data_IF_044764161070
#
_entry.id   IF_044764161070
#
_cell.length_a   1.000
_cell.length_b   1.000
_cell.length_c   1.000
_cell.angle_alpha   90.00
_cell.angle_beta   90.00
_cell.angle_gamma   90.00
#
_symmetry.space_group_name_H-M   'P 1'
#
loop_
_entity.id
_entity.type
_entity.pdbx_description
1 polymer ?
#
# COMPACT_ATOMS: atom_id res chain seq x y z
N UNK A 1 -10.57 24.31 6.53
CA UNK A 1 -11.16 22.74 7.31
C UNK A 1 -11.98 21.35 6.58
N UNK A 2 -11.01 20.46 6.02
CA UNK A 2 -12.33 19.66 5.60
C UNK A 2 -13.08 19.15 6.59
N UNK A 3 -14.44 19.26 6.09
CA UNK A 3 -15.66 18.95 6.72
C UNK A 3 -15.59 17.17 6.85
N UNK A 4 -15.99 16.95 8.22
CA UNK A 4 -16.32 15.40 8.35
C UNK A 4 -17.37 14.66 7.22
N UNK A 5 -16.61 13.88 6.17
CA UNK A 5 -17.62 13.08 5.53
C UNK A 5 -18.77 12.07 6.53
N UNK A 6 -19.94 12.51 7.08
CA UNK A 6 -20.63 11.93 7.71
C UNK A 6 -20.90 10.18 6.82
N UNK A 7 -20.52 9.22 7.24
CA UNK A 7 -20.55 7.83 6.86
C UNK A 7 -21.83 7.47 6.28
N UNK A 8 -21.65 7.32 5.04
CA UNK A 8 -23.20 7.39 4.35
C UNK A 8 -23.26 5.77 4.39
N UNK A 9 -24.17 5.14 5.05
CA UNK A 9 -24.71 4.38 5.41
C UNK A 9 -25.41 3.59 3.50
N UNK A 10 -24.03 2.12 3.07
CA UNK A 10 -24.82 1.69 1.86
C UNK A 10 -26.44 1.10 2.31
N UNK A 11 -27.14 2.18 1.22
CA UNK A 11 -28.67 1.59 1.41
C UNK A 11 -28.69 0.38 -0.02
N UNK A 12 -29.80 -0.98 0.48
CA UNK A 12 -29.63 -1.80 0.20
C UNK A 12 -30.27 -2.14 -1.55
N UNK A 13 -30.64 -0.36 -1.59
CA UNK A 13 -31.80 -0.30 -2.91
C UNK A 13 -31.11 0.07 -4.06
N UNK A 14 -29.68 0.67 -3.33
CA UNK A 14 -28.55 1.23 -4.56
C UNK A 14 -27.71 -0.27 -5.00
N UNK A 15 -28.08 -1.83 -4.55
CA UNK A 15 -26.88 -2.38 -5.01
C UNK A 15 -27.71 -3.66 -6.08
N UNK A 16 -29.25 -3.20 -6.34
CA UNK A 16 -29.75 -4.25 -7.18
C UNK A 16 -29.29 -5.20 -8.40
N UNK A 17 -28.59 -4.19 -9.27
CA UNK A 17 -27.49 -4.85 -10.19
C UNK A 17 -26.44 -5.59 -9.70
N UNK A 18 -25.67 -5.52 -8.67
CA UNK A 18 -24.63 -6.13 -8.72
C UNK A 18 -24.65 -7.79 -7.77
N UNK A 19 -24.25 -8.24 -8.59
CA UNK A 19 -23.65 -9.74 -7.56
C UNK A 19 -23.48 -9.50 -6.06
N UNK A 20 -23.23 -11.22 -5.43
CA UNK A 20 -23.31 -10.46 -4.10
C UNK A 20 -21.97 -10.96 -3.80
N UNK A 21 -21.00 -11.32 -5.11
CA UNK A 21 -19.29 -10.93 -4.35
C UNK A 21 -19.52 -9.62 -4.92
N UNK A 22 -19.94 -8.55 -5.63
CA UNK A 22 -19.52 -7.26 -6.15
C UNK A 22 -20.04 -6.79 -4.37
N UNK A 23 -21.13 -7.02 -4.00
CA UNK A 23 -22.10 -6.25 -2.99
C UNK A 23 -20.86 -6.44 -1.74
N UNK A 24 -20.48 -7.82 -1.79
CA UNK A 24 -19.33 -7.91 -0.57
C UNK A 24 -18.17 -6.35 -1.14
N UNK A 25 -17.96 -6.89 -1.96
CA UNK A 25 -16.74 -5.90 -2.73
C UNK A 25 -16.95 -4.12 -1.73
N UNK A 26 -18.25 -4.00 -2.36
CA UNK A 26 -18.28 -2.65 -2.26
C UNK A 26 -18.54 -2.53 -1.09
N UNK A 27 -19.23 -2.56 0.12
CA UNK A 27 -19.08 -2.68 1.36
C UNK A 27 -18.11 -2.77 1.79
N UNK A 28 -17.12 -3.81 1.74
CA UNK A 28 -15.53 -4.36 1.98
C UNK A 28 -14.98 -2.57 1.34
N UNK A 29 -15.25 -2.31 0.26
CA UNK A 29 -14.45 -0.89 0.06
C UNK A 29 -14.97 -0.20 1.06
N UNK A 30 -16.03 0.31 0.80
CA UNK A 30 -16.35 1.34 2.43
C UNK A 30 -15.62 1.50 3.15
N UNK A 31 -15.67 0.36 3.49
CA UNK A 31 -15.23 0.04 5.04
C UNK A 31 -13.51 0.04 5.23
N UNK A 32 -12.79 -0.28 3.98
CA UNK A 32 -11.47 0.34 4.08
C UNK A 32 -11.03 1.30 3.51
N UNK A 33 -11.99 2.32 3.48
CA UNK A 33 -11.91 3.74 3.20
C UNK A 33 -12.14 4.63 4.62
N UNK A 34 -12.92 3.93 4.92
CA UNK A 34 -13.01 4.26 6.49
C UNK A 34 -12.25 4.28 7.57
N UNK A 35 -11.80 2.50 7.40
CA UNK A 35 -10.59 2.61 8.60
C UNK A 35 -9.47 2.89 7.84
N UNK A 36 -9.05 2.73 6.19
CA UNK A 36 -7.59 3.47 6.02
C UNK A 36 -7.76 4.98 6.42
N UNK A 37 -8.81 5.53 6.98
CA UNK A 37 -8.51 7.18 6.68
C UNK A 37 -8.53 7.51 8.36
N UNK A 38 -8.90 6.65 8.92
CA UNK A 38 -8.07 6.63 10.26
C UNK A 38 -6.81 6.34 10.60
N UNK A 39 -6.90 5.38 10.27
CA UNK A 39 -5.24 4.56 10.26
C UNK A 39 -3.66 5.83 9.51
N UNK A 40 -4.68 6.37 8.39
CA UNK A 40 -3.43 7.05 7.63
C UNK A 40 -3.42 8.38 8.40
N UNK A 41 -4.49 9.20 8.82
CA UNK A 41 -4.18 10.31 9.99
C UNK A 41 -3.60 10.13 11.55
N UNK A 42 -4.07 8.85 11.91
CA UNK A 42 -3.10 8.54 13.35
C UNK A 42 -1.70 8.14 12.94
N UNK A 43 -1.27 7.22 11.80
CA UNK A 43 0.05 7.54 11.34
C UNK A 43 1.11 9.05 11.24
N UNK A 44 -0.07 9.99 10.51
CA UNK A 44 0.67 11.50 10.35
C UNK A 44 0.85 11.93 11.54
N UNK A 45 0.05 11.86 12.44
CA UNK A 45 -0.18 12.45 13.77
C UNK A 45 0.75 12.22 15.04
N UNK A 46 1.26 10.68 14.48
CA UNK A 46 2.02 10.08 15.91
C UNK A 46 3.34 9.60 14.89
N UNK A 47 3.18 9.95 13.76
CA UNK A 47 4.98 9.66 13.14
C UNK A 47 6.06 10.30 14.10
N UNK A 48 5.87 11.32 14.55
CA UNK A 48 7.38 12.07 15.31
C UNK A 48 7.18 11.36 16.69
N UNK A 49 6.06 10.49 17.32
CA UNK A 49 6.23 9.82 18.61
C UNK A 49 6.59 8.35 18.63
N UNK A 50 6.80 7.62 17.15
CA UNK A 50 6.87 5.96 16.86
C UNK A 50 8.24 5.84 16.95
N UNK A 51 8.27 4.77 17.35
CA UNK A 51 9.95 4.18 17.77
C UNK A 51 9.85 3.34 16.23
N UNK A 52 10.93 4.04 15.55
CA UNK A 52 11.12 2.80 14.51
C UNK A 52 12.53 2.21 14.74
N UNK A 53 12.67 0.98 14.22
CA UNK A 53 13.57 -0.10 13.63
C UNK A 53 13.80 -0.38 12.34
N UNK A 54 15.65 -0.47 12.27
CA UNK A 54 15.89 -0.83 11.08
C UNK A 54 15.34 -1.80 10.57
N UNK A 55 15.23 -2.00 9.23
CA UNK A 55 14.94 -3.21 8.15
C UNK A 55 16.33 -3.71 7.46
N UNK A 56 16.93 -4.71 7.31
CA UNK A 56 17.77 -4.91 6.70
C UNK A 56 16.97 -5.55 5.48
N UNK A 57 16.98 -5.16 4.26
CA UNK A 57 16.55 -5.96 2.98
C UNK A 57 17.29 -6.62 2.57
N UNK A 58 18.98 -7.32 3.12
CA UNK A 58 19.52 -7.91 2.46
C UNK A 58 19.86 -8.31 1.03
N UNK A 59 19.51 -7.09 0.12
CA UNK A 59 20.00 -7.27 -1.24
C UNK A 59 20.69 -5.66 -1.49
N UNK A 60 21.55 -5.72 -2.67
CA UNK A 60 22.10 -4.54 -2.77
C UNK A 60 21.24 -4.08 -4.00
N UNK A 61 20.71 -2.43 -3.62
CA UNK A 61 19.95 -2.24 -4.71
C UNK A 61 20.49 -1.00 -5.66
N UNK A 62 19.76 -0.46 -6.63
CA UNK A 62 20.50 0.76 -7.07
C UNK A 62 20.34 2.27 -6.59
N UNK A 63 18.70 2.43 -5.96
CA UNK A 63 18.84 3.45 -5.39
C UNK A 63 19.14 3.82 -3.89
N UNK A 64 19.77 4.08 -3.43
CA UNK A 64 19.80 4.66 -2.20
C UNK A 64 18.61 4.71 -1.56
N UNK A 65 18.68 3.98 -0.29
CA UNK A 65 17.25 3.58 0.31
C UNK A 65 17.67 3.95 1.89
N UNK A 66 16.55 3.88 2.90
CA UNK A 66 16.41 3.82 4.30
C UNK A 66 15.11 2.89 4.38
N UNK A 67 15.24 2.09 4.94
CA UNK A 67 14.08 1.39 5.39
C UNK A 67 13.78 1.02 6.91
N UNK A 68 12.56 1.69 7.64
CA UNK A 68 12.47 1.18 9.26
C UNK A 68 10.92 0.70 9.63
N UNK A 69 11.33 -0.10 10.36
CA UNK A 69 9.86 -0.88 10.67
C UNK A 69 9.51 -0.24 12.33
N UNK A 70 8.19 -0.19 11.90
CA UNK A 70 7.56 0.41 13.83
C UNK A 70 6.09 -0.48 14.06
N UNK A 71 6.08 -0.34 15.53
CA UNK A 71 5.13 -1.09 15.85
C UNK A 71 4.23 0.46 16.62
N UNK A 72 2.96 -0.47 16.72
CA UNK A 72 2.12 0.61 17.79
C UNK A 72 0.61 0.37 17.65
N UNK A 73 -0.15 1.23 18.70
CA UNK A 73 -1.51 0.79 19.11
C UNK A 73 -2.55 2.03 18.62
N UNK A 74 -3.91 1.64 17.95
CA UNK A 74 -4.66 2.60 17.80
C UNK A 74 -6.30 1.85 17.98
N UNK A 75 -6.68 3.10 18.30
CA UNK A 75 -8.61 2.48 18.30
C UNK A 75 -9.14 3.15 16.82
N UNK A 76 -9.95 1.89 15.99
CA UNK A 76 -10.31 1.55 14.93
C UNK A 76 -12.10 1.27 15.01
N UNK A 77 -12.64 1.89 14.77
CA UNK A 77 -13.70 1.27 14.48
C UNK A 77 -14.49 1.00 16.31
N UNK A 78 -14.03 1.90 17.19
CA UNK A 78 -14.91 1.88 18.90
C UNK A 78 -13.69 0.35 19.18
N UNK A 79 -12.80 0.07 18.93
CA UNK A 79 -11.83 -0.95 19.49
C UNK A 79 -10.08 -0.58 19.79
N UNK A 80 -9.42 -1.07 20.33
CA UNK A 80 -8.02 -1.13 20.33
C UNK A 80 -7.69 -1.82 19.19
N UNK A 81 -7.00 -1.49 18.83
CA UNK A 81 -6.15 -2.64 17.51
C UNK A 81 -4.57 -2.45 17.78
N UNK A 82 -3.59 -3.29 17.79
CA UNK A 82 -2.40 -3.16 17.39
C UNK A 82 -2.17 -3.04 15.87
N UNK A 83 -0.58 -2.13 15.94
CA UNK A 83 -0.40 -1.84 14.28
C UNK A 83 1.46 -2.22 14.10
N UNK A 84 1.26 -2.57 12.32
CA UNK A 84 2.97 -2.93 12.36
C UNK A 84 2.65 -2.17 10.98
N UNK A 85 4.26 -1.59 10.90
CA UNK A 85 4.29 -0.37 9.72
C UNK A 85 5.26 -0.51 9.24
N UNK A 86 5.71 0.16 7.99
CA UNK A 86 7.15 0.33 7.70
C UNK A 86 6.69 1.71 7.07
N UNK A 87 7.98 2.64 7.04
CA UNK A 87 8.50 3.65 6.42
C UNK A 87 9.71 3.45 5.40
N UNK A 88 9.85 4.05 4.13
CA UNK A 88 10.62 3.71 3.21
C UNK A 88 11.14 5.37 2.53
N UNK A 89 12.40 5.36 2.74
CA UNK A 89 12.54 6.64 2.13
C UNK A 89 13.78 6.22 0.90
N UNK A 90 13.60 6.64 -0.11
CA UNK A 90 14.33 6.35 -1.73
C UNK A 90 14.38 7.55 -2.45
N UNK A 91 16.10 7.57 -2.22
CA UNK A 91 16.22 8.66 -2.92
C UNK A 91 16.19 8.68 -4.81
N UNK A 92 15.58 9.73 -5.77
CA UNK A 92 15.59 8.96 -7.16
C UNK A 92 17.03 10.20 -7.43
N UNK A 93 17.37 11.44 -6.93
CA UNK A 93 18.28 12.23 -7.28
C UNK A 93 18.39 13.48 -7.67
N UNK A 94 19.45 14.00 -8.16
CA UNK A 94 18.30 15.28 -8.57
C UNK A 94 18.44 15.70 -9.89
N UNK A 95 17.29 16.91 -10.47
CA UNK A 95 17.03 16.58 -11.60
C UNK A 95 17.17 17.96 -11.91
N UNK A 96 17.99 18.32 -13.51
CA UNK A 96 17.84 19.81 -13.64
C UNK A 96 16.25 20.27 -14.44
N UNK A 97 16.64 21.74 -14.68
CA UNK A 97 15.18 22.28 -15.79
C UNK A 97 14.34 23.22 -14.60
N UNK A 98 13.95 24.04 -15.40
CA UNK A 98 12.91 24.79 -14.90
C UNK A 98 10.98 23.68 -15.12
N UNK A 99 10.16 24.13 -14.20
CA UNK A 99 8.82 23.46 -13.87
C UNK A 99 9.14 22.11 -13.78
N UNK A 100 9.88 21.45 -12.92
CA UNK A 100 10.07 20.43 -12.02
C UNK A 100 8.97 19.83 -11.58
N UNK A 101 8.46 21.22 -10.98
CA UNK A 101 7.50 20.90 -10.08
C UNK A 101 5.99 20.57 -10.42
N UNK A 102 5.36 21.07 -11.59
CA UNK A 102 4.64 20.60 -12.70
C UNK A 102 4.06 19.23 -13.22
N UNK A 103 5.85 18.98 -13.70
CA UNK A 103 5.88 18.00 -13.77
C UNK A 103 5.85 16.63 -13.26
N UNK A 104 6.53 16.87 -11.77
CA UNK A 104 5.94 15.86 -10.78
C UNK A 104 4.83 15.84 -10.43
N UNK A 105 4.15 16.86 -10.21
CA UNK A 105 2.68 16.73 -10.12
C UNK A 105 1.78 15.86 -11.48
N UNK A 106 2.43 15.99 -12.39
CA UNK A 106 1.83 15.83 -13.76
C UNK A 106 2.19 14.10 -13.82
N UNK A 107 3.79 13.85 -13.56
CA UNK A 107 3.66 12.42 -13.35
C UNK A 107 3.23 11.29 -11.96
N UNK A 108 3.41 12.08 -10.98
CA UNK A 108 2.49 11.29 -9.64
C UNK A 108 1.01 11.23 -9.74
N UNK A 109 0.43 12.20 -10.27
CA UNK A 109 -1.26 11.83 -10.37
C UNK A 109 -1.66 11.28 -11.62
N UNK A 110 -1.14 11.30 -12.82
CA UNK A 110 -1.22 10.44 -13.89
C UNK A 110 -0.69 9.50 -14.68
N UNK A 111 0.72 9.42 -14.43
CA UNK A 111 1.48 8.82 -15.25
C UNK A 111 2.56 7.72 -14.44
N UNK A 112 2.30 7.72 -12.94
CA UNK A 112 2.84 6.82 -12.28
C UNK A 112 2.60 5.52 -12.10
N UNK A 113 1.13 5.26 -12.14
CA UNK A 113 0.59 4.24 -12.22
C UNK A 113 0.80 3.20 -13.56
N UNK A 114 0.65 4.43 -14.40
CA UNK A 114 0.75 3.73 -16.39
C UNK A 114 2.43 3.02 -16.38
N UNK A 115 3.27 3.19 -15.71
CA UNK A 115 4.24 3.33 -16.12
C UNK A 115 4.95 2.21 -14.66
N UNK A 116 4.37 1.79 -13.54
CA UNK A 116 4.46 1.15 -12.61
C UNK A 116 5.17 -0.11 -12.90
N UNK A 117 4.98 -0.70 -14.46
CA UNK A 117 5.33 -2.23 -14.66
C UNK A 117 6.61 -1.98 -16.12
N UNK A 118 7.02 -3.49 -16.09
CA UNK A 118 7.98 -3.58 -17.18
C UNK A 118 7.97 -5.15 -17.24
N UNK A 119 9.00 -5.16 -18.58
CA UNK A 119 9.41 -6.47 -19.29
C UNK A 119 11.22 -6.66 -18.25
N UNK A 120 11.60 -7.50 -18.17
CA UNK A 120 13.13 -8.22 -17.93
C UNK A 120 12.85 -9.18 -19.10
N UNK A 121 13.86 -9.16 -18.99
CA UNK A 121 15.12 -9.87 -20.07
C UNK A 121 14.48 -11.39 -20.36
N UNK A 122 13.92 -11.80 -19.25
CA UNK A 122 13.78 -13.05 -19.02
C UNK A 122 12.02 -13.17 -19.79
N UNK A 123 11.48 -12.26 -20.12
CA UNK A 123 10.14 -12.16 -20.69
C UNK A 123 9.32 -12.21 -19.48
N UNK A 124 9.92 -12.07 -17.81
CA UNK A 124 8.83 -11.57 -17.09
C UNK A 124 8.20 -10.48 -17.04
N UNK A 125 7.19 -10.22 -16.09
CA UNK A 125 6.73 -8.84 -15.63
C UNK A 125 7.35 -8.59 -14.37
N UNK A 126 7.86 -6.59 -14.79
CA UNK A 126 7.78 -6.31 -13.01
C UNK A 126 7.07 -5.56 -13.03
N UNK A 127 6.57 -4.86 -11.80
CA UNK A 127 6.02 -3.98 -11.06
C UNK A 127 5.03 -4.17 -10.99
N UNK A 128 3.53 -3.15 -11.31
CA UNK A 128 2.90 -3.73 -10.79
C UNK A 128 1.58 -3.37 -12.34
N UNK A 129 0.92 -4.10 -12.25
CA UNK A 129 -0.63 -3.86 -13.23
C UNK A 129 -1.61 -3.22 -12.85
N UNK A 130 -2.62 -2.75 -13.02
CA UNK A 130 -3.96 -2.58 -12.37
C UNK A 130 -5.30 -2.85 -13.39
N UNK A 131 -6.32 -3.18 -12.70
CA UNK A 131 -7.50 -3.58 -13.36
C UNK A 131 -8.80 -2.94 -12.60
N UNK A 132 -9.72 -2.42 -13.00
CA UNK A 132 -10.89 -1.39 -12.68
C UNK A 132 -11.78 -2.26 -12.83
N UNK A 133 -12.79 -2.56 -11.70
CA UNK A 133 -14.20 -3.32 -11.50
C UNK A 133 -15.07 -2.58 -11.05
N UNK A 134 -15.16 -1.63 -9.85
CA UNK A 134 -16.29 -0.66 -9.71
C UNK A 134 -15.83 -0.13 -8.90
N UNK A 135 -16.84 1.42 -9.03
CA UNK A 135 -16.69 2.66 -8.50
C UNK A 135 -17.97 3.07 -8.07
N UNK A 136 -17.49 4.33 -7.40
CA UNK A 136 -18.85 5.09 -6.67
C UNK A 136 -18.50 6.50 -7.66
N UNK A 137 -19.37 7.17 -7.89
CA UNK A 137 -19.35 8.05 -8.53
C UNK A 137 -19.42 9.36 -7.79
N UNK A 138 -18.70 10.41 -7.98
CA UNK A 138 -18.90 11.72 -7.39
C UNK A 138 -20.24 12.03 -6.59
N UNK A 139 -20.94 11.98 -7.37
CA UNK A 139 -22.54 12.65 -7.51
C UNK A 139 -23.54 11.44 -6.74
N UNK A 140 -22.45 10.37 -6.35
CA UNK A 140 -23.28 9.11 -5.66
C UNK A 140 -23.83 7.80 -7.07
N UNK A 141 -24.20 6.88 -6.05
CA UNK A 141 -24.53 5.43 -7.35
C UNK A 141 -23.48 4.89 -7.09
N UNK A 142 -23.45 3.32 -7.09
CA UNK A 142 -22.47 2.70 -7.26
C UNK A 142 -22.89 1.75 -8.79
N UNK A 143 -21.72 2.01 -9.92
CA UNK A 143 -21.07 1.02 -11.48
C UNK A 143 -19.83 0.09 -11.01
N UNK A 144 -19.98 -0.73 -12.48
CA UNK A 144 -18.81 -1.37 -13.12
C UNK A 144 -18.14 -0.79 -14.05
N UNK A 145 -17.47 -0.82 -14.40
CA UNK A 145 -16.55 -0.30 -15.79
C UNK A 145 -17.38 -1.42 -16.91
N UNK A 146 -16.95 -1.08 -17.79
CA UNK A 146 -17.27 -1.97 -19.16
C UNK A 146 -15.96 -2.94 -19.31
N UNK A 147 -16.70 -3.77 -19.93
CA UNK A 147 -15.39 -4.68 -20.23
C UNK A 147 -13.94 -4.56 -20.55
N UNK A 148 -14.16 -3.55 -21.60
CA UNK A 148 -12.81 -2.34 -22.70
C UNK A 148 -12.17 -1.61 -21.80
N UNK A 149 -12.98 -1.02 -20.47
CA UNK A 149 -12.05 0.07 -19.88
C UNK A 149 -12.04 -0.80 -17.97
N UNK A 150 -11.86 -2.00 -18.17
CA UNK A 150 -11.65 -2.54 -16.99
C UNK A 150 -9.63 -2.46 -17.29
N UNK A 151 -9.07 -2.51 -18.67
CA UNK A 151 -7.89 -2.67 -18.06
C UNK A 151 -6.96 -1.47 -18.12
N UNK A 152 -5.91 -1.25 -17.25
CA UNK A 152 -5.12 -0.84 -16.98
C UNK A 152 -5.32 0.41 -15.45
N UNK A 153 -4.36 1.68 -15.99
CA UNK A 153 -4.51 2.34 -14.53
C UNK A 153 -5.34 3.70 -14.43
N UNK A 154 -5.30 4.28 -13.17
CA UNK A 154 -6.38 5.13 -13.12
C UNK A 154 -5.56 6.92 -13.40
N UNK A 155 -6.27 7.94 -13.64
CA UNK A 155 -5.51 8.93 -13.58
C UNK A 155 -6.46 9.64 -12.04
N UNK A 156 -5.42 9.90 -10.92
CA UNK A 156 -6.01 10.49 -9.92
C UNK A 156 -6.69 11.47 -9.61
N UNK A 157 -6.30 12.80 -10.33
CA UNK A 157 -7.12 13.82 -10.76
C UNK A 157 -8.34 13.72 -10.87
N UNK A 158 -9.18 12.45 -11.49
CA UNK A 158 -10.65 12.33 -11.62
C UNK A 158 -10.96 12.32 -9.83
N UNK A 159 -10.20 11.83 -9.16
CA UNK A 159 -11.07 11.29 -7.65
C UNK A 159 -11.41 12.74 -7.13
N UNK A 160 -12.78 12.75 -6.49
CA UNK A 160 -13.69 13.69 -5.72
C UNK A 160 -14.38 14.66 -7.15
N UNK A 161 -13.80 14.29 -8.29
CA UNK A 161 -14.63 15.09 -9.56
C UNK A 161 -15.42 14.15 -9.95
N UNK A 162 -14.93 12.51 -10.34
CA UNK A 162 -16.04 12.24 -11.06
C UNK A 162 -16.44 11.32 -10.51
N UNK A 163 -15.46 10.40 -9.50
CA UNK A 163 -15.45 9.37 -9.21
C UNK A 163 -15.49 9.48 -7.28
N UNK A 164 -16.57 9.01 -6.39
CA UNK A 164 -15.98 9.36 -4.73
C UNK A 164 -15.18 8.24 -4.91
N UNK A 165 -14.85 6.96 -5.25
CA UNK A 165 -13.87 6.45 -5.18
C UNK A 165 -13.71 5.26 -6.35
N UNK A 166 -12.71 4.61 -6.35
CA UNK A 166 -12.45 3.14 -7.88
C UNK A 166 -12.26 1.88 -6.90
N UNK A 167 -12.78 1.14 -7.00
CA UNK A 167 -12.02 -0.44 -6.77
C UNK A 167 -11.07 -0.81 -8.06
N UNK A 168 -9.70 -0.75 -7.46
CA UNK A 168 -8.58 -1.54 -8.50
C UNK A 168 -7.96 -2.87 -7.76
N UNK A 169 -7.91 -3.89 -8.48
CA UNK A 169 -7.35 -4.88 -8.32
C UNK A 169 -5.65 -4.47 -8.95
N UNK A 170 -4.43 -4.60 -7.95
CA UNK A 170 -3.05 -4.14 -8.27
C UNK A 170 -2.76 -5.58 -8.03
N UNK A 171 -2.00 -5.76 -9.48
CA UNK A 171 -1.21 -6.97 -9.59
C UNK A 171 0.30 -6.96 -9.34
N UNK A 172 0.93 -7.72 -8.17
CA UNK A 172 2.07 -7.39 -7.74
C UNK A 172 3.51 -8.55 -8.62
N UNK A 173 4.31 -8.29 -9.92
CA UNK A 173 4.67 -9.34 -10.58
C UNK A 173 5.86 -9.47 -9.70
N UNK A 174 6.62 -8.91 -8.93
CA UNK A 174 7.98 -8.58 -8.15
C UNK A 174 7.75 -9.45 -6.89
N UNK A 175 7.08 -9.98 -6.30
CA UNK A 175 6.68 -10.71 -4.98
C UNK A 175 7.41 -12.18 -5.32
N UNK A 176 8.57 -12.09 -4.50
CA UNK A 176 9.23 -13.22 -5.00
C UNK A 176 10.14 -13.71 -3.43
N UNK A 177 9.67 -15.01 -3.13
CA UNK A 177 9.93 -15.40 -1.64
C UNK A 177 10.95 -16.23 -1.77
N UNK A 178 12.22 -15.95 -1.17
CA UNK A 178 13.44 -17.16 -1.38
C UNK A 178 13.33 -17.77 0.41
N UNK A 179 13.42 -19.21 0.05
CA UNK A 179 13.35 -20.14 0.97
C UNK A 179 15.04 -20.93 0.87
N UNK A 180 15.43 -20.80 1.85
CA UNK A 180 16.81 -21.57 1.60
C UNK A 180 17.64 -21.16 0.11
N UNK A 181 17.85 -22.33 -0.80
CA UNK A 181 17.99 -22.55 -2.04
C UNK A 181 16.98 -22.48 -3.06
N UNK A 182 15.63 -22.39 -2.35
CA UNK A 182 14.45 -22.10 -3.68
C UNK A 182 14.33 -20.45 -3.71
N UNK A 183 14.06 -20.63 -5.03
CA UNK A 183 13.43 -18.96 -5.28
C UNK A 183 12.04 -19.02 -5.89
N UNK A 184 10.83 -18.66 -5.31
CA UNK A 184 9.74 -18.32 -6.20
C UNK A 184 9.24 -17.36 -6.35
N UNK A 185 8.19 -16.90 -7.50
CA UNK A 185 7.92 -15.98 -7.66
C UNK A 185 6.33 -15.82 -7.68
N UNK A 186 5.64 -15.49 -6.79
CA UNK A 186 4.47 -15.44 -6.72
C UNK A 186 3.57 -15.03 -7.37
N UNK A 187 2.52 -15.27 -7.86
CA UNK A 187 0.98 -13.92 -8.54
C UNK A 187 0.79 -13.49 -7.37
N UNK A 188 0.75 -12.55 -6.87
CA UNK A 188 0.46 -11.96 -5.95
C UNK A 188 -1.03 -10.35 -6.55
N UNK A 189 -2.05 -10.76 -5.48
CA UNK A 189 -2.72 -9.33 -6.34
C UNK A 189 -3.25 -8.80 -5.09
N UNK A 190 -4.05 -7.41 -4.88
CA UNK A 190 -4.68 -6.76 -3.57
C UNK A 190 -5.58 -6.06 -4.38
N UNK A 191 -6.77 -6.21 -3.64
CA UNK A 191 -7.88 -5.15 -3.83
C UNK A 191 -7.88 -3.94 -2.68
N UNK A 192 -7.40 -2.65 -4.09
CA UNK A 192 -7.60 -1.60 -3.21
C UNK A 192 -8.22 -0.45 -3.69
N UNK A 193 -8.36 0.65 -2.79
CA UNK A 193 -9.42 2.14 -2.85
C UNK A 193 -9.20 2.99 -3.28
N UNK A 194 -8.61 3.73 -4.27
CA UNK A 194 -8.10 4.93 -4.18
C UNK A 194 -9.30 6.18 -3.86
N UNK A 195 -8.93 6.85 -3.11
CA UNK A 195 -9.80 7.82 -2.54
C UNK A 195 -9.33 8.97 -2.36
N UNK A 196 -9.85 10.39 -2.55
CA UNK A 196 -9.45 11.60 -2.50
C UNK A 196 -8.81 12.06 -1.48
N UNK A 197 -9.24 11.37 -0.14
CA UNK A 197 -8.47 11.49 1.00
C UNK A 197 -7.00 11.18 1.53
N UNK A 198 -6.53 10.34 0.03
CA UNK A 198 -5.49 9.78 0.53
C UNK A 198 -4.56 10.61 -1.03
N UNK A 199 -4.80 11.91 -1.53
CA UNK A 199 -4.54 12.64 -2.43
C UNK A 199 -3.90 13.65 -1.58
N UNK A 200 -2.69 14.08 -1.40
CA UNK A 200 -2.42 15.25 -1.28
C UNK A 200 -0.92 16.06 -1.86
N UNK A 201 -1.42 17.48 -2.45
CA UNK A 201 -0.49 18.46 -3.43
C UNK A 201 -0.34 19.52 -2.19
N UNK A 202 1.14 19.42 -1.72
CA UNK A 202 1.43 20.58 -1.03
C UNK A 202 2.34 21.26 -1.18
N UNK A 203 2.15 22.68 -1.79
CA UNK A 203 3.65 23.22 -1.96
C UNK A 203 3.83 24.16 -0.59
N UNK A 204 5.73 23.85 -0.86
CA UNK A 204 6.37 24.40 0.69
C UNK A 204 5.82 23.78 2.10
N UNK A 205 5.49 22.56 2.09
CA UNK A 205 5.14 22.17 3.15
C UNK A 205 6.07 22.23 4.20
N UNK A 206 7.55 22.04 4.06
CA UNK A 206 8.76 23.08 4.95
C UNK A 206 9.76 24.20 4.23
N UNK A 207 10.93 24.79 4.71
CA UNK A 207 11.78 25.41 4.51
C UNK A 207 12.68 24.37 3.00
N UNK A 208 12.84 23.40 3.13
CA UNK A 208 13.63 22.52 2.32
C UNK A 208 12.76 21.90 1.15
N UNK A 209 11.26 22.09 1.38
CA UNK A 209 10.71 20.78 0.47
C UNK A 209 9.79 21.88 -0.43
N UNK A 210 9.89 22.04 -1.67
CA UNK A 210 9.23 22.57 -2.59
C UNK A 210 8.13 22.34 -3.15
N UNK A 211 7.45 21.11 -2.67
CA UNK A 211 6.40 20.44 -3.39
C UNK A 211 6.87 18.82 -2.92
N UNK A 212 5.50 18.22 -2.32
CA UNK A 212 4.65 17.09 -1.85
C UNK A 212 3.82 16.82 -2.21
N UNK A 213 4.01 15.60 -2.96
CA UNK A 213 2.63 14.92 -3.96
C UNK A 213 2.64 13.66 -3.63
N UNK A 214 1.95 13.54 -3.17
CA UNK A 214 1.46 12.33 -2.13
C UNK A 214 -0.06 11.60 -2.77
N UNK A 215 0.27 10.36 -3.01
CA UNK A 215 -1.02 9.67 -3.39
C UNK A 215 -0.96 8.05 -2.49
N UNK A 216 -2.34 7.39 -2.04
CA UNK A 216 -2.41 6.32 -1.83
C UNK A 216 -4.02 5.91 -1.65
N UNK A 217 -3.80 4.50 -1.01
CA UNK A 217 -4.93 3.76 -1.28
C UNK A 217 -4.89 2.57 0.34
N UNK A 218 -6.19 2.36 0.68
CA UNK A 218 -6.48 1.42 1.77
C UNK A 218 -5.83 -0.03 0.79
N UNK A 219 -6.25 -0.94 1.86
CA UNK A 219 -6.28 -2.14 1.26
C UNK A 219 -7.75 -2.86 1.57
N UNK A 220 -8.76 -3.11 0.60
CA UNK A 220 -9.65 -4.00 0.98
C UNK A 220 -9.57 -5.70 1.32
N UNK A 221 -10.30 -5.48 2.97
CA UNK A 221 -9.49 -7.42 3.27
C UNK A 221 -10.91 -8.49 2.74
N UNK A 222 -10.14 -8.24 1.35
CA UNK A 222 -10.77 -9.80 0.80
C UNK A 222 -9.81 -10.00 -0.46
N UNK A 223 -9.55 -11.40 -0.39
CA UNK A 223 -8.15 -11.53 -1.35
C UNK A 223 -8.44 -11.81 -2.71
N UNK A 224 -7.58 -11.42 -3.64
CA UNK A 224 -8.30 -12.11 -5.26
C UNK A 224 -8.01 -13.40 -5.91
N UNK A 225 -6.95 -13.86 -4.78
CA UNK A 225 -7.02 -15.46 -4.82
C UNK A 225 -6.53 -15.80 -3.33
N UNK A 226 -7.11 -17.12 -3.41
CA UNK A 226 -6.35 -17.80 -1.89
C UNK A 226 -5.08 -18.16 -2.21
N UNK A 227 -4.55 -17.80 -1.16
CA UNK A 227 -3.19 -18.21 -0.84
C UNK A 227 -3.24 -18.87 0.42
N UNK A 228 -2.01 -19.74 0.79
CA UNK A 228 -1.88 -20.32 2.22
C UNK A 228 -1.13 -19.09 3.39
N UNK A 229 -0.95 -17.93 2.74
CA UNK A 229 -0.54 -17.00 3.49
C UNK A 229 -1.50 -16.58 4.79
N UNK A 230 -0.96 -16.41 6.01
CA UNK A 230 -1.76 -15.78 7.17
C UNK A 230 -1.77 -14.37 6.98
N UNK A 231 -0.72 -13.59 6.45
CA UNK A 231 -0.13 -11.85 6.36
C UNK A 231 -0.46 -12.06 4.88
N UNK A 232 -0.95 -10.60 4.47
CA UNK A 232 -0.38 -10.59 2.84
C UNK A 232 -1.78 -9.60 2.29
N UNK A 233 -1.38 -9.42 1.07
CA UNK A 233 -2.68 -8.85 0.21
C UNK A 233 -4.38 -9.14 0.58
N UNK A 234 -4.70 -9.28 1.06
CA UNK A 234 -6.93 -9.11 1.33
C UNK A 234 -6.69 -9.93 2.83
N UNK A 235 -5.30 -9.79 3.56
CA UNK A 235 -5.21 -10.70 4.80
C UNK A 235 -5.64 -9.61 6.15
N UNK A 236 -5.28 -8.43 5.68
CA UNK A 236 -5.38 -7.23 6.52
C UNK A 236 -6.57 -6.80 6.92
N UNK A 237 -7.06 -6.44 8.36
CA UNK A 237 -8.37 -6.22 8.72
C UNK A 237 -8.44 -4.59 8.56
N UNK A 238 -7.81 -3.73 8.69
CA UNK A 238 -7.42 -2.43 7.61
C UNK A 238 -5.92 -2.04 7.60
N UNK A 239 -5.59 -1.53 6.43
CA UNK A 239 -4.44 -1.26 6.05
C UNK A 239 -3.97 -0.15 4.90
N UNK A 240 -3.00 0.66 4.96
CA UNK A 240 -3.01 1.73 4.00
C UNK A 240 -1.38 1.42 3.45
N UNK A 241 -1.13 1.93 2.03
CA UNK A 241 -0.31 2.30 1.32
C UNK A 241 0.07 3.76 0.89
N UNK A 242 0.98 4.36 1.61
CA UNK A 242 1.33 5.81 0.70
C UNK A 242 2.03 5.68 -0.06
N UNK A 243 2.45 6.66 -0.93
CA UNK A 243 3.70 7.20 -1.62
C UNK A 243 3.51 8.86 -1.88
N UNK A 244 4.89 9.02 -1.68
CA UNK A 244 5.19 10.63 -0.52
C UNK A 244 6.04 11.08 -1.84
N UNK A 245 5.84 11.88 -2.97
CA UNK A 245 7.11 12.46 -3.61
C UNK A 245 7.12 13.65 -3.46
N UNK A 246 8.78 13.99 -2.88
CA UNK A 246 9.12 15.30 -2.39
C UNK A 246 10.13 16.10 -3.41
N UNK A 247 9.89 17.03 -3.56
CA UNK A 247 11.00 18.12 -4.29
C UNK A 247 11.29 19.06 -3.64
N UNK A 248 12.41 18.73 -3.15
CA UNK A 248 13.98 19.73 -2.71
C UNK A 248 13.91 21.13 -3.48
N UNK A 249 13.73 22.08 -2.27
CA UNK A 249 14.50 23.55 -2.94
C UNK A 249 15.67 23.32 -3.87
N UNK A 250 16.90 22.57 -3.84
CA UNK A 250 17.75 21.52 -4.26
C UNK A 250 17.60 21.05 -5.89
N UNK A 251 16.21 21.01 -6.24
CA UNK A 251 15.68 20.14 -7.12
C UNK A 251 16.02 18.45 -7.11
N UNK A 252 16.09 18.19 -5.82
CA UNK A 252 16.16 16.62 -5.64
C UNK A 252 15.17 15.69 -5.39
N UNK A 253 14.86 14.95 -5.95
CA UNK A 253 13.41 14.10 -5.82
C UNK A 253 13.48 12.60 -4.72
N UNK A 254 12.74 12.73 -3.51
CA UNK A 254 13.02 11.98 -2.75
C UNK A 254 11.60 11.34 -3.31
N UNK A 255 11.08 9.94 -2.74
CA UNK A 255 10.01 9.10 -2.28
C UNK A 255 9.98 8.55 -0.94
N UNK A 256 8.98 9.05 -0.18
CA UNK A 256 8.63 8.17 0.79
C UNK A 256 7.37 7.41 0.81
N UNK A 257 7.39 5.37 1.06
CA UNK A 257 6.60 4.98 0.94
C UNK A 257 6.15 4.59 2.21
N UNK A 258 4.97 4.70 2.66
CA UNK A 258 4.32 4.03 4.27
C UNK A 258 3.33 3.06 3.99
N UNK A 259 3.57 1.97 4.66
CA UNK A 259 2.61 1.21 4.98
C UNK A 259 2.27 0.88 6.51
N UNK A 260 0.73 0.81 6.80
CA UNK A 260 0.43 0.41 7.98
C UNK A 260 -0.71 -0.44 7.89
N UNK A 261 -0.75 -1.44 9.04
CA UNK A 261 -1.50 -2.53 8.83
C UNK A 261 -2.20 -2.49 10.36
N UNK A 262 -3.48 -2.79 10.46
CA UNK A 262 -4.21 -3.07 11.76
C UNK A 262 -5.14 -4.30 11.74
N UNK A 263 -5.37 -4.89 12.80
CA UNK A 263 -3.91 -5.34 13.49
C UNK A 263 -3.43 -5.95 12.82
N UNK A 264 -2.18 -5.80 14.10
CA UNK A 264 -1.10 -6.97 13.54
C UNK A 264 -1.34 -8.19 13.18
N UNK A 265 -0.26 -8.48 12.23
CA UNK A 265 -0.48 -9.87 11.62
C UNK A 265 -1.11 -11.24 12.85
N UNK A 266 -2.20 -11.95 12.86
CA UNK A 266 -2.54 -12.94 13.72
C UNK A 266 -2.21 -14.27 13.15
N UNK A 267 -1.58 -14.69 12.58
CA UNK A 267 -0.58 -15.64 11.34
C UNK A 267 0.08 -15.15 10.71
N UNK A 268 1.23 -16.03 10.58
CA UNK A 268 2.08 -16.28 9.35
C UNK A 268 1.75 -17.23 8.39
N UNK A 269 1.57 -18.43 8.88
CA UNK A 269 0.57 -19.37 7.56
C UNK A 269 -0.85 -19.23 8.07
N UNK A 270 -1.62 -19.65 7.05
CA UNK A 270 -2.93 -19.48 6.70
C UNK A 270 -3.63 -20.88 6.45
N UNK A 271 -3.65 -22.05 7.73
CA UNK A 271 -4.43 -23.91 6.94
C UNK A 271 -5.60 -23.77 7.06
N UNK A 272 -6.72 -22.76 7.62
CA UNK A 272 -7.72 -22.81 7.77
C UNK A 272 -8.07 -22.73 9.51
N UNK A 273 -9.29 -22.70 9.78
CA UNK A 273 -9.80 -22.67 11.36
C UNK A 273 -8.90 -23.38 11.99
N UNK A 274 -8.93 -24.62 11.71
CA UNK A 274 -8.64 -25.97 12.46
C UNK A 274 -7.53 -26.47 12.90
N UNK A 275 -6.46 -25.59 12.12
CA UNK A 275 -4.86 -26.06 11.97
C UNK A 275 -3.92 -24.60 12.39
N UNK A 276 -3.30 -24.89 13.88
CA UNK A 276 -2.74 -23.49 13.89
C UNK A 276 -1.84 -23.33 13.68
N UNK A 277 -1.66 -21.75 13.02
CA UNK A 277 -0.61 -21.43 12.73
C UNK A 277 1.05 -22.33 13.02
N UNK A 278 1.76 -22.53 12.67
CA UNK A 278 3.07 -23.51 13.20
C UNK A 278 4.23 -22.40 13.68
N UNK A 279 3.86 -21.08 12.93
CA UNK A 279 4.83 -20.19 13.47
C UNK A 279 4.11 -19.33 15.00
N UNK A 280 3.71 -18.58 14.99
CA UNK A 280 2.75 -18.41 16.21
C UNK A 280 2.50 -19.12 17.26
N UNK A 281 1.72 -19.91 16.66
CA UNK A 281 1.18 -21.33 17.64
C UNK A 281 1.84 -22.37 17.87
N UNK A 282 3.25 -22.08 17.40
CA UNK A 282 4.09 -23.26 17.93
C UNK A 282 5.34 -22.14 19.02
N UNK A 283 5.43 -20.84 18.81
CA UNK A 283 6.01 -19.69 19.94
C UNK A 283 5.26 -19.62 21.13
N UNK A 284 3.89 -19.94 21.02
CA UNK A 284 2.84 -20.40 22.19
C UNK A 284 3.14 -21.84 23.23
N UNK A 285 3.19 -22.79 22.05
CA UNK A 285 3.66 -24.03 22.56
C UNK A 285 4.78 -23.78 23.55
N UNK A 286 5.53 -23.07 22.69
CA UNK A 286 7.26 -23.18 23.30
C UNK A 286 7.49 -22.53 24.52
N UNK A 287 6.27 -21.45 24.85
CA UNK A 287 6.33 -20.93 26.05
C UNK A 287 5.93 -21.67 27.21
N UNK A 288 4.58 -22.71 26.69
CA UNK A 288 3.63 -23.64 28.01
C UNK A 288 5.45 -24.96 28.10
N UNK A 289 5.81 -25.15 27.12
CA UNK A 289 7.18 -26.20 26.92
C UNK A 289 8.17 -25.59 27.90
N UNK A 290 8.64 -24.04 27.80
CA UNK A 290 9.73 -23.79 28.37
C UNK A 290 9.13 -23.04 29.63
N UNK A 291 7.77 -23.18 30.31
CA UNK A 291 7.56 -22.99 31.14
C UNK A 291 7.89 -21.02 31.31
N UNK A 292 7.64 -20.28 30.28
CA UNK A 292 7.81 -18.92 30.61
C UNK A 292 9.12 -18.24 30.25
N UNK A 293 10.12 -19.17 30.11
CA UNK A 293 11.88 -18.93 29.33
C UNK A 293 11.54 -18.60 27.94
N UNK A 294 10.57 -18.27 26.87
CA UNK A 294 10.50 -18.28 25.98
C UNK A 294 9.11 -17.14 26.40
N UNK A 295 9.34 -15.82 25.18
CA UNK A 295 8.54 -15.34 24.97
C UNK A 295 7.94 -14.97 23.73
N UNK A 296 6.60 -15.34 23.75
CA UNK A 296 6.00 -15.88 21.86
C UNK A 296 6.23 -14.52 21.02
N UNK A 297 6.07 -13.40 22.11
CA UNK A 297 6.02 -11.88 21.77
C UNK A 297 7.51 -11.35 20.75
N UNK A 298 8.61 -11.91 21.06
CA UNK A 298 9.27 -11.63 20.81
C UNK A 298 9.72 -12.59 19.03
N UNK A 299 9.35 -13.33 19.39
CA UNK A 299 8.90 -14.21 17.92
C UNK A 299 8.07 -13.53 16.98
N UNK A 300 6.87 -13.12 17.13
CA UNK A 300 6.14 -12.31 16.57
C UNK A 300 6.30 -11.03 16.23
N UNK A 301 7.19 -10.09 17.01
CA UNK A 301 8.11 -8.98 16.38
C UNK A 301 8.44 -9.46 15.83
N UNK A 302 9.81 -10.19 15.42
CA UNK A 302 11.06 -10.18 14.46
C UNK A 302 10.33 -10.82 13.41
N UNK A 303 9.42 -11.98 13.60
CA UNK A 303 8.57 -12.73 12.04
C UNK A 303 7.73 -11.48 11.77
N UNK A 304 7.10 -10.39 12.03
CA UNK A 304 6.13 -9.11 11.51
C UNK A 304 7.53 -8.72 11.27
N UNK A 305 8.71 -8.14 11.68
CA UNK A 305 10.05 -7.13 11.37
C UNK A 305 10.18 -7.56 10.14
N UNK A 306 10.34 -9.14 9.72
CA UNK A 306 10.43 -10.02 8.70
C UNK A 306 10.12 -9.81 7.22
N UNK A 307 8.39 -9.92 7.24
CA UNK A 307 7.46 -9.26 6.80
C UNK A 307 7.20 -7.68 6.58
N UNK A 308 7.39 -7.15 6.99
CA UNK A 308 8.23 -5.78 6.77
C UNK A 308 8.91 -5.50 6.27
N UNK A 309 10.39 -5.98 6.25
CA UNK A 309 11.40 -6.32 5.34
C UNK A 309 11.32 -6.79 3.91
N UNK A 310 10.43 -8.01 3.45
CA UNK A 310 10.12 -8.54 2.24
C UNK A 310 9.20 -7.37 1.26
N UNK A 311 8.22 -6.76 2.50
CA UNK A 311 7.31 -5.37 1.95
C UNK A 311 8.03 -4.57 1.71
N UNK A 312 9.14 -4.25 1.76
CA UNK A 312 10.02 -2.61 1.36
C UNK A 312 10.99 -3.26 0.74
N UNK A 313 11.39 -4.70 0.58
CA UNK A 313 12.03 -4.91 -0.86
C UNK A 313 11.59 -4.88 -2.17
N UNK A 314 9.91 -5.13 -1.66
CA UNK A 314 9.00 -4.96 -3.27
C UNK A 314 9.24 -3.79 -3.73
N UNK A 315 8.32 -3.05 -2.64
CA UNK A 315 8.57 -1.45 -2.48
C UNK A 315 10.33 -0.79 -3.77
N UNK A 316 11.37 -1.05 -3.39
CA UNK A 316 12.51 -1.10 -2.93
C UNK A 316 12.58 -1.19 -4.59
N UNK A 317 12.29 -2.56 -5.44
CA UNK A 317 12.31 -3.15 -6.92
C UNK A 317 11.19 -1.78 -7.50
N UNK A 318 10.08 -1.58 -6.90
CA UNK A 318 9.54 -0.64 -7.60
C UNK A 318 9.95 0.50 -7.56
N UNK A 319 10.89 0.76 -6.92
CA UNK A 319 10.97 2.55 -7.12
C UNK A 319 12.35 2.29 -8.25
N UNK A 320 13.30 1.21 -7.72
CA UNK A 320 14.18 1.31 -8.43
C UNK A 320 13.82 0.94 -10.58
N UNK A 321 12.70 -0.19 -11.00
CA UNK A 321 12.23 0.55 -11.97
C UNK A 321 11.24 1.66 -12.02
N UNK A 322 10.88 2.60 -11.49
CA UNK A 322 9.77 3.60 -11.97
C UNK A 322 10.97 5.08 -12.05
N UNK A 323 12.24 5.08 -11.28
CA UNK A 323 13.15 6.41 -11.66
C UNK A 323 13.60 6.01 -13.18
N UNK A 324 13.42 4.55 -13.44
CA UNK A 324 14.33 5.07 -15.21
C UNK A 324 12.87 5.49 -15.98
N UNK A 325 12.03 5.21 -15.43
CA UNK A 325 11.04 5.45 -15.99
C UNK A 325 10.74 7.02 -16.18
N UNK A 326 10.71 7.51 -14.51
CA UNK A 326 10.46 8.78 -14.77
C UNK A 326 11.90 9.32 -15.80
N UNK A 327 12.87 9.54 -14.90
CA UNK A 327 14.19 9.70 -16.11
C UNK A 327 13.70 9.71 -17.70
N UNK A 328 13.09 8.42 -18.28
CA UNK A 328 13.02 9.00 -19.62
C UNK A 328 12.00 9.60 -20.18
N UNK A 329 10.79 9.79 -19.02
CA UNK A 329 10.20 10.43 -19.24
C UNK A 329 10.04 12.31 -19.34
N UNK A 330 10.75 12.43 -18.54
CA UNK A 330 11.03 14.12 -18.23
C UNK A 330 12.10 14.28 -19.95
N UNK A 331 13.04 13.31 -20.11
CA UNK A 331 13.56 13.75 -21.88
C UNK A 331 12.23 13.38 -22.52
N UNK A 332 11.55 13.21 -22.57
CA UNK A 332 10.75 13.39 -23.81
C UNK A 332 9.79 14.20 -23.60
N UNK A 333 9.60 15.16 -22.49
CA UNK A 333 9.32 16.36 -22.60
C UNK A 333 10.30 17.92 -22.14
N UNK A 334 11.50 17.38 -22.78
CA UNK A 334 12.54 18.45 -22.97
C UNK A 334 12.64 18.42 -24.52
#
# INVERSE_FOLDING_TARGET
>A
MPQPHAATAVRTADLTGFSEAERLLIVKSEQAIQEGVQLERWYRERESGLQFFPLDLKNSYRLPNRAEGFFGSLSISGGPRTVMGCRQEVQFGQFPGGGLAERLQEFVLKEFQKRAHWSYEDGALGGFTFEKTIYKKAANGYQQFAADAQEGPMDWTVLGREYAWVLLTVHIHDFVVKMGPWKKRLREAAYVVPHPDFVHVLENPTKDIALEVSIGYPFVDVAPHRNMFGFGPGKFGAAVKLFSFFLSSQNEVRVRMVFAAAPRAQKVLDFGKCIPDPVYGGATLLRYLSLGLVRPQTIHDRMDAQMLALHCQVHQTLMDGVEKVWSDWLKSKS
#
